data_IF_654470458956
#
_entry.id   IF_654470458956
#
_cell.length_a   1.000
_cell.length_b   1.000
_cell.length_c   1.000
_cell.angle_alpha   90.00
_cell.angle_beta   90.00
_cell.angle_gamma   90.00
#
_symmetry.space_group_name_H-M   'P 1'
#
loop_
_entity.id
_entity.type
_entity.pdbx_description
1 polymer ?
#
# COMPACT_ATOMS: atom_id res chain seq x y z
N UNK A 1 16.85 0.59 -0.59
CA UNK A 1 16.23 -0.93 -0.01
C UNK A 1 16.20 -1.56 -1.27
N UNK A 2 15.77 -2.93 -1.23
CA UNK A 2 15.16 -3.49 -1.72
C UNK A 2 13.81 -3.36 -1.70
N UNK A 3 12.52 -2.76 -0.67
CA UNK A 3 11.78 -2.85 -0.87
C UNK A 3 10.99 -1.20 -1.88
N UNK A 4 12.39 -0.49 -1.63
CA UNK A 4 11.82 0.80 -2.80
C UNK A 4 12.75 0.41 -4.04
N UNK A 5 13.52 0.23 -4.32
CA UNK A 5 13.40 -0.80 -6.03
C UNK A 5 11.87 -1.43 -6.53
N UNK A 6 11.64 -2.19 -5.77
CA UNK A 6 10.36 -3.23 -6.10
C UNK A 6 9.30 -2.05 -6.19
N UNK A 7 9.22 -0.75 -5.38
CA UNK A 7 7.95 -0.19 -5.37
C UNK A 7 8.52 0.97 -6.47
N UNK A 8 9.89 1.28 -6.89
CA UNK A 8 10.06 2.33 -7.97
C UNK A 8 9.83 2.10 -9.00
N UNK A 9 10.01 0.00 -8.99
CA UNK A 9 10.09 -0.40 -10.52
C UNK A 9 8.20 -0.42 -10.89
N UNK A 10 7.12 -0.05 -10.32
CA UNK A 10 5.73 -0.21 -10.50
C UNK A 10 5.45 1.05 -11.28
N UNK A 11 6.32 1.96 -11.67
CA UNK A 11 6.07 2.77 -12.79
C UNK A 11 5.58 4.46 -11.97
N UNK A 12 5.20 5.42 -12.48
CA UNK A 12 4.99 6.76 -12.21
C UNK A 12 4.38 7.07 -10.71
N UNK A 13 3.54 6.39 -10.57
CA UNK A 13 2.56 6.50 -9.20
C UNK A 13 3.08 6.36 -8.19
N UNK A 14 4.35 6.13 -7.54
CA UNK A 14 5.59 5.90 -6.59
C UNK A 14 5.54 7.14 -6.18
N UNK A 15 5.33 7.39 -4.89
CA UNK A 15 6.00 8.35 -4.05
C UNK A 15 5.74 7.64 -2.62
N UNK A 16 6.86 8.67 -1.93
CA UNK A 16 7.45 8.23 -0.56
C UNK A 16 6.66 8.96 0.37
N UNK A 17 5.74 9.70 -0.03
CA UNK A 17 5.05 10.71 0.66
C UNK A 17 3.47 11.02 0.17
N UNK A 18 2.59 11.34 0.64
CA UNK A 18 1.18 11.60 0.56
C UNK A 18 0.98 12.88 1.11
N UNK A 19 0.18 13.85 0.07
CA UNK A 19 -0.44 15.12 0.90
C UNK A 19 -1.62 14.60 1.25
N UNK A 20 -1.93 15.24 2.32
CA UNK A 20 -3.55 15.43 2.69
C UNK A 20 -4.62 15.78 1.66
N UNK A 21 -5.88 15.52 1.85
CA UNK A 21 -6.90 16.35 1.03
C UNK A 21 -6.85 17.21 1.45
N UNK A 22 -6.91 18.28 2.58
CA UNK A 22 -6.91 19.57 3.28
C UNK A 22 -5.67 20.18 3.01
N UNK A 23 -4.51 19.64 2.62
CA UNK A 23 -3.06 20.46 2.25
C UNK A 23 -2.08 20.49 3.08
N UNK A 24 -2.78 20.24 4.61
CA UNK A 24 -2.02 20.47 5.54
C UNK A 24 -1.47 19.92 6.43
N UNK A 25 -0.85 18.75 5.80
CA UNK A 25 -0.26 17.47 6.40
C UNK A 25 0.60 16.58 5.03
N UNK A 26 1.28 15.78 5.46
CA UNK A 26 2.37 15.07 4.45
C UNK A 26 2.45 13.92 5.36
N UNK A 27 1.77 12.79 4.90
CA UNK A 27 2.02 10.71 5.30
C UNK A 27 3.46 11.11 4.68
N UNK A 28 4.27 10.13 5.14
CA UNK A 28 5.92 9.66 4.62
C UNK A 28 6.16 7.97 5.31
N UNK A 29 6.96 7.42 4.21
CA UNK A 29 7.55 6.46 4.95
C UNK A 29 9.01 7.35 5.12
N UNK A 30 9.28 6.24 6.68
CA UNK A 30 10.58 6.31 7.01
C UNK A 30 11.07 5.39 7.19
N UNK A 31 12.79 4.75 6.67
CA UNK A 31 13.17 3.75 6.33
C UNK A 31 14.44 3.93 7.15
N UNK A 32 14.87 2.99 8.30
CA UNK A 32 16.15 2.88 8.59
C UNK A 32 16.49 1.52 7.98
N UNK A 33 17.69 1.80 7.47
CA UNK A 33 18.53 0.80 6.16
C UNK A 33 20.01 -0.30 7.84
N UNK A 34 20.05 0.68 8.76
CA UNK A 34 21.30 0.40 9.83
C UNK A 34 20.86 -1.20 10.11
N UNK A 35 19.66 -2.30 9.62
CA UNK A 35 19.94 -3.48 10.27
C UNK A 35 20.34 -3.85 9.40
N UNK A 36 20.48 -3.42 8.04
CA UNK A 36 20.71 -4.33 6.17
C UNK A 36 22.08 -4.71 6.45
N UNK A 37 22.81 -5.82 6.01
CA UNK A 37 23.62 -6.13 6.27
C UNK A 37 24.56 -5.06 4.42
N UNK A 38 25.68 -4.61 4.49
CA UNK A 38 26.33 -3.97 3.23
C UNK A 38 26.48 -5.24 2.36
N UNK A 39 26.01 -4.92 0.93
CA UNK A 39 26.69 -5.32 -0.67
C UNK A 39 27.56 -4.66 -1.22
N UNK A 40 28.67 -5.33 -1.74
CA UNK A 40 29.78 -4.39 -2.50
C UNK A 40 29.48 -4.91 -3.86
N UNK A 41 29.52 -3.90 -4.87
CA UNK A 41 29.08 -3.76 -6.04
C UNK A 41 30.54 -3.36 -6.82
N UNK A 42 30.89 -3.62 -7.55
CA UNK A 42 31.76 -3.18 -8.38
C UNK A 42 31.08 -2.26 -10.12
N UNK A 43 31.29 -1.46 -9.99
CA UNK A 43 30.42 -0.37 -11.04
C UNK A 43 31.34 -0.15 -12.17
N UNK A 44 31.54 -0.63 -12.80
CA UNK A 44 32.67 -0.48 -14.69
C UNK A 44 32.35 1.04 -15.36
N UNK A 45 31.10 1.14 -15.58
CA UNK A 45 30.63 2.08 -16.27
C UNK A 45 30.46 3.34 -16.07
N UNK A 46 31.28 3.90 -14.48
CA UNK A 46 30.79 5.11 -14.35
C UNK A 46 32.34 5.87 -14.26
N UNK A 47 33.66 4.98 -14.27
CA UNK A 47 34.81 5.25 -13.86
C UNK A 47 35.38 6.20 -14.86
N UNK A 48 35.77 7.82 -14.62
CA UNK A 48 36.82 8.15 -15.52
C UNK A 48 38.47 7.55 -16.17
N UNK A 49 38.30 6.13 -15.37
CA UNK A 49 39.75 5.40 -15.46
C UNK A 49 39.14 3.85 -15.47
N UNK A 50 40.26 3.39 -16.19
CA UNK A 50 40.50 2.03 -16.10
C UNK A 50 40.17 0.47 -15.25
N UNK A 51 39.70 1.31 -13.79
CA UNK A 51 39.85 0.74 -12.19
C UNK A 51 38.42 0.64 -12.22
N UNK A 52 37.19 1.14 -12.61
CA UNK A 52 35.79 0.46 -12.04
C UNK A 52 36.11 1.73 -10.39
N UNK A 53 34.89 1.79 -9.65
CA UNK A 53 34.72 2.03 -8.32
C UNK A 53 34.24 1.10 -7.84
N UNK A 54 34.11 0.83 -6.20
CA UNK A 54 33.19 0.14 -5.28
C UNK A 54 32.27 0.74 -4.57
N UNK A 55 30.81 0.47 -5.25
CA UNK A 55 29.84 0.74 -4.63
C UNK A 55 29.33 0.13 -3.49
N UNK A 56 29.14 0.53 -2.58
CA UNK A 56 28.17 -0.51 -1.30
C UNK A 56 27.25 0.19 -0.90
N UNK A 57 25.96 -0.42 -0.69
CA UNK A 57 24.91 -0.84 -0.69
C UNK A 57 24.54 -1.60 0.25
N UNK A 58 23.38 -1.32 1.55
CA UNK A 58 22.48 -2.05 1.93
C UNK A 58 21.83 -2.68 1.06
N UNK A 59 21.93 -3.87 1.14
CA UNK A 59 21.20 -4.85 0.02
C UNK A 59 20.75 -6.14 1.06
N UNK A 60 19.72 -6.83 1.44
CA UNK A 60 19.37 -7.50 2.62
C UNK A 60 19.16 -8.90 1.27
N UNK A 61 19.65 -9.95 1.78
CA UNK A 61 19.70 -11.20 1.36
C UNK A 61 18.84 -11.83 1.86
N UNK A 62 17.98 -13.32 1.16
CA UNK A 62 17.30 -14.09 2.06
C UNK A 62 17.76 -14.54 3.28
N UNK A 63 17.13 -13.81 4.34
CA UNK A 63 17.32 -14.72 5.72
C UNK A 63 18.01 -13.40 6.35
N UNK A 64 18.71 -12.53 5.80
CA UNK A 64 18.93 -11.40 6.48
C UNK A 64 17.91 -10.22 6.66
N UNK A 65 18.04 -9.26 7.78
CA UNK A 65 16.76 -8.43 8.45
C UNK A 65 16.73 -7.65 7.42
N UNK A 66 15.53 -7.05 7.33
CA UNK A 66 14.84 -5.79 6.42
C UNK A 66 14.86 -4.34 6.80
N UNK A 67 14.87 -3.49 6.13
CA UNK A 67 14.96 -2.09 6.56
C UNK A 67 13.70 -1.78 7.66
N UNK A 68 14.16 -1.25 8.73
CA UNK A 68 12.58 -0.95 9.78
C UNK A 68 11.97 0.15 9.09
N UNK A 69 10.68 -0.29 8.92
CA UNK A 69 9.86 0.88 8.09
C UNK A 69 9.04 1.34 8.87
N UNK A 70 8.52 2.60 8.73
CA UNK A 70 7.75 3.70 9.84
C UNK A 70 6.94 4.29 8.96
N UNK A 71 5.67 5.01 9.13
CA UNK A 71 4.60 5.62 8.74
C UNK A 71 4.77 7.41 9.76
N UNK A 72 5.32 8.20 9.08
CA UNK A 72 5.21 9.49 9.57
C UNK A 72 3.86 10.20 9.17
N UNK A 73 3.24 10.88 10.24
CA UNK A 73 2.28 12.35 9.29
C UNK A 73 2.96 13.72 10.33
N UNK A 74 3.58 14.40 9.40
CA UNK A 74 4.11 16.06 9.27
C UNK A 74 3.06 16.56 9.31
N UNK A 75 2.65 17.57 10.20
CA UNK A 75 1.88 18.71 10.11
C UNK A 75 2.65 20.13 9.73
N UNK A 76 2.12 20.56 9.14
CA UNK A 76 3.17 21.86 8.37
C UNK A 76 2.94 23.12 8.73
N UNK A 77 2.06 22.95 9.72
CA UNK A 77 1.99 23.85 10.42
C UNK A 77 2.56 24.41 11.56
N UNK A 78 2.89 23.06 12.38
CA UNK A 78 3.67 22.89 13.28
C UNK A 78 5.29 22.03 13.21
N UNK A 79 4.74 21.67 12.30
CA UNK A 79 6.34 20.85 11.55
C UNK A 79 6.73 20.01 12.65
N UNK A 80 5.53 19.16 13.63
CA UNK A 80 5.83 18.11 14.54
C UNK A 80 5.29 17.12 13.49
N UNK A 81 6.17 15.38 13.98
CA UNK A 81 5.28 14.43 13.04
C UNK A 81 4.92 13.54 14.28
N UNK A 82 4.17 13.12 13.81
CA UNK A 82 3.08 11.92 14.58
C UNK A 82 3.20 10.89 13.98
N UNK A 83 4.04 9.38 14.97
CA UNK A 83 4.44 8.31 14.54
C UNK A 83 3.17 7.15 14.27
N UNK A 84 2.66 6.82 13.55
CA UNK A 84 1.76 5.50 13.40
C UNK A 84 2.74 4.49 14.18
N UNK A 85 1.80 4.24 15.19
CA UNK A 85 2.64 3.27 16.72
C UNK A 85 2.42 1.68 16.05
N UNK A 86 2.76 1.71 14.73
CA UNK A 86 3.38 -0.23 14.26
C UNK A 86 4.06 -0.53 15.19
N UNK A 87 4.23 -1.92 15.32
CA UNK A 87 5.21 -2.82 15.77
C UNK A 87 6.45 -2.72 15.37
N UNK A 88 7.37 -1.83 15.51
CA UNK A 88 8.69 -1.70 14.69
C UNK A 88 10.06 -2.42 15.03
N UNK A 89 9.49 -3.84 16.09
CA UNK A 89 10.19 -5.10 16.12
C UNK A 89 9.91 -5.95 15.58
N UNK A 90 9.11 -6.10 14.71
CA UNK A 90 8.31 -6.85 13.86
C UNK A 90 8.65 -6.84 12.26
N UNK A 91 9.39 -7.74 11.61
CA UNK A 91 9.86 -7.14 10.03
C UNK A 91 8.06 -7.33 9.54
N UNK A 92 8.09 -6.35 8.72
CA UNK A 92 7.38 -5.83 8.31
C UNK A 92 7.36 -4.66 6.85
N UNK A 93 6.26 -5.02 5.96
CA UNK A 93 6.35 -3.84 4.84
C UNK A 93 4.81 -3.00 5.51
N UNK A 94 5.05 -1.67 5.07
CA UNK A 94 4.21 -0.72 5.28
C UNK A 94 4.02 -0.06 3.78
N UNK A 95 3.03 0.03 3.34
CA UNK A 95 2.70 0.42 1.47
C UNK A 95 0.82 1.00 1.87
N UNK A 96 1.20 2.19 0.72
CA UNK A 96 0.15 2.66 -0.05
C UNK A 96 -0.99 2.89 0.97
N UNK A 97 -0.62 3.99 1.88
CA UNK A 97 -1.57 4.52 2.76
C UNK A 97 -2.64 5.67 1.91
N UNK A 98 -3.82 6.19 2.05
CA UNK A 98 -4.55 6.49 1.49
C UNK A 98 -5.81 7.56 2.99
N UNK A 99 -5.71 8.60 2.60
CA UNK A 99 -5.79 9.58 3.56
C UNK A 99 -7.70 9.56 3.46
N UNK A 100 -8.23 9.60 4.97
CA UNK A 100 -9.89 9.94 4.30
C UNK A 100 -10.41 11.60 4.23
N UNK A 101 -11.22 11.51 3.44
CA UNK A 101 -11.57 12.93 3.13
C UNK A 101 -11.55 13.89 4.09
N UNK A 102 -11.19 13.87 5.41
CA UNK A 102 -11.67 15.01 6.30
C UNK A 102 -10.25 14.95 6.68
N UNK A 103 -8.87 14.57 6.55
CA UNK A 103 -7.66 14.24 6.66
C UNK A 103 -7.14 14.30 8.28
N UNK A 104 -8.04 13.54 8.57
CA UNK A 104 -8.26 12.97 10.27
C UNK A 104 -7.13 11.65 10.46
N UNK A 105 -7.66 10.88 9.46
CA UNK A 105 -7.21 9.31 9.53
C UNK A 105 -6.17 8.69 8.02
N UNK A 106 -5.59 7.65 8.49
CA UNK A 106 -4.97 7.25 7.41
C UNK A 106 -5.17 5.89 7.50
N UNK A 107 -5.79 5.36 6.36
CA UNK A 107 -5.84 4.07 6.06
C UNK A 107 -4.34 3.34 5.74
N UNK A 108 -3.95 2.64 6.39
CA UNK A 108 -1.70 1.92 6.05
C UNK A 108 -2.62 0.40 6.06
N UNK A 109 -1.74 0.67 4.58
CA UNK A 109 -1.57 -1.45 4.76
C UNK A 109 -0.53 -1.69 5.45
N UNK A 110 -0.20 -3.27 6.53
CA UNK A 110 0.88 -3.43 6.98
C UNK A 110 0.29 -4.81 6.46
N UNK A 111 1.71 -5.59 5.94
CA UNK A 111 2.18 -7.00 5.40
C UNK A 111 2.99 -7.54 6.25
N UNK A 112 2.90 -8.71 6.68
CA UNK A 112 4.22 -9.08 7.25
C UNK A 112 5.31 -9.59 6.47
N UNK A 113 6.20 -10.04 6.75
CA UNK A 113 7.62 -10.82 6.24
C UNK A 113 7.28 -11.65 5.06
N UNK A 114 6.27 -12.76 5.34
CA UNK A 114 5.93 -13.70 5.02
C UNK A 114 5.09 -13.25 4.14
N UNK A 115 4.75 -12.55 3.79
CA UNK A 115 3.90 -11.97 2.70
C UNK A 115 2.19 -12.62 2.51
N UNK A 116 1.73 -13.45 3.82
CA UNK A 116 0.58 -14.09 3.91
C UNK A 116 -0.27 -13.69 4.68
N UNK A 117 -0.18 -12.41 5.17
CA UNK A 117 -1.25 -11.74 6.35
C UNK A 117 -0.84 -10.40 6.43
N UNK A 118 -2.22 -9.50 5.71
CA UNK A 118 -2.37 -8.34 5.09
C UNK A 118 -3.48 -7.97 6.28
N UNK A 119 -2.64 -6.51 6.98
CA UNK A 119 -3.68 -6.11 7.73
C UNK A 119 -4.03 -4.54 6.96
N UNK A 120 -4.78 -3.98 7.24
CA UNK A 120 -5.53 -2.62 6.87
C UNK A 120 -5.66 -1.64 8.22
N UNK A 121 -4.85 -0.94 8.21
CA UNK A 121 -4.98 -0.13 9.97
C UNK A 121 -5.56 1.42 9.11
N UNK A 122 -6.19 2.07 10.58
CA UNK A 122 -7.00 3.38 10.55
C UNK A 122 -6.28 3.73 11.56
N UNK A 123 -5.30 4.76 11.17
CA UNK A 123 -4.45 5.27 11.98
C UNK A 123 -5.39 6.79 12.49
N UNK A 124 -5.16 7.00 13.41
CA UNK A 124 -5.29 8.88 13.99
C UNK A 124 -4.37 9.41 13.54
N UNK A 125 -4.16 10.63 12.63
CA UNK A 125 -2.89 11.38 12.57
C UNK A 125 -2.58 11.76 13.76
N UNK A 126 -3.10 12.38 14.27
CA UNK A 126 -3.36 13.22 15.84
C UNK A 126 -2.19 12.73 16.73
N UNK A 127 -2.43 11.49 17.55
CA UNK A 127 -2.41 10.10 18.28
C UNK A 127 -1.13 9.47 17.80
N UNK A 128 -1.16 9.11 16.48
CA UNK A 128 -0.52 7.58 15.94
C UNK A 128 -1.28 6.18 16.43
N UNK A 129 -2.31 6.12 16.68
CA UNK A 129 -2.95 5.39 17.46
C UNK A 129 -3.89 4.46 16.66
N UNK A 130 -4.19 3.10 15.76
CA UNK A 130 -4.83 2.58 15.18
C UNK A 130 -6.21 1.67 15.39
N UNK A 131 -6.70 1.46 14.58
CA UNK A 131 -7.63 0.33 14.69
C UNK A 131 -7.45 -0.44 13.50
N UNK A 132 -7.66 -1.96 13.55
CA UNK A 132 -7.68 -2.67 12.05
C UNK A 132 -9.16 -2.54 11.76
N UNK A 133 -9.27 -2.54 10.62
CA UNK A 133 -10.45 -2.30 9.50
C UNK A 133 -10.38 -3.01 8.37
N UNK A 134 -9.79 -4.14 8.13
CA UNK A 134 -9.41 -5.20 7.04
C UNK A 134 -8.40 -5.74 7.87
N UNK A 135 -8.88 -7.28 7.25
CA UNK A 135 -7.51 -8.32 7.29
C UNK A 135 -7.98 -9.22 6.07
N UNK A 136 -6.47 -9.58 5.59
CA UNK A 136 -6.68 -10.97 4.42
C UNK A 136 -5.35 -11.72 4.26
N UNK A 137 -5.75 -13.05 5.10
CA UNK A 137 -4.95 -14.32 5.26
C UNK A 137 -4.78 -15.17 4.07
N UNK A 138 -3.92 -15.47 3.63
CA UNK A 138 -3.88 -16.83 2.71
C UNK A 138 -2.59 -17.93 3.40
N UNK A 139 -2.76 -19.09 2.67
CA UNK A 139 -1.74 -19.78 3.03
C UNK A 139 -0.34 -19.90 2.37
N UNK A 140 -0.60 -19.08 1.04
CA UNK A 140 0.28 -18.75 -0.06
C UNK A 140 0.90 -17.72 0.08
N UNK A 141 0.03 -16.79 -0.39
CA UNK A 141 0.13 -15.02 -0.89
C UNK A 141 -0.37 -14.49 -0.76
N UNK A 142 -0.58 -13.12 -0.09
CA UNK A 142 -1.17 -11.78 -0.67
C UNK A 142 -0.27 -10.61 -1.03
N UNK A 143 -0.72 -10.33 -2.13
CA UNK A 143 -0.50 -8.95 -2.93
C UNK A 143 -0.48 -7.60 -1.85
N UNK A 144 0.04 -6.74 -2.16
CA UNK A 144 -0.67 -5.33 -1.72
C UNK A 144 -1.68 -4.59 -2.92
N UNK A 145 -2.66 -4.17 -2.08
CA UNK A 145 -3.77 -3.47 -2.57
C UNK A 145 -3.08 -2.11 -3.03
N UNK A 146 -3.33 -2.04 -4.53
CA UNK A 146 -2.69 -0.88 -4.50
C UNK A 146 -4.48 -0.19 -5.04
N UNK A 147 -5.42 -0.84 -5.22
CA UNK A 147 -6.63 -0.22 -6.20
C UNK A 147 -7.40 -0.32 -4.68
N UNK A 148 -7.31 0.96 -3.88
CA UNK A 148 -8.57 1.33 -3.06
C UNK A 148 -9.11 2.54 -3.57
N UNK A 149 -10.22 2.40 -2.96
CA UNK A 149 -11.16 3.84 -3.48
C UNK A 149 -11.87 4.20 -2.14
N UNK A 150 -11.58 5.31 -1.38
CA UNK A 150 -11.38 5.77 -0.55
C UNK A 150 -13.10 6.73 -1.17
N UNK A 151 -14.30 6.57 -0.57
CA UNK A 151 -15.94 7.38 -0.24
C UNK A 151 -15.07 8.96 -0.03
N UNK A 152 -15.74 9.72 -0.81
CA UNK A 152 -15.74 10.86 -0.97
C UNK A 152 -16.55 11.06 0.19
N UNK A 153 -17.21 10.95 0.69
CA UNK A 153 -18.76 11.05 1.64
C UNK A 153 -18.04 10.56 3.32
N UNK A 154 -16.67 9.72 2.75
CA UNK A 154 -16.45 9.42 4.26
C UNK A 154 -16.83 8.04 4.66
N UNK A 155 -18.21 7.79 4.22
CA UNK A 155 -18.42 5.79 4.51
C UNK A 155 -18.11 4.89 4.70
N UNK A 156 -16.58 4.97 4.13
CA UNK A 156 -16.06 3.85 4.08
C UNK A 156 -14.48 3.80 2.90
N UNK A 157 -15.12 2.34 2.21
CA UNK A 157 -13.74 2.03 1.40
C UNK A 157 -14.00 0.82 0.48
N UNK A 158 -13.62 1.16 -1.08
CA UNK A 158 -13.72 -0.02 -1.96
C UNK A 158 -12.30 -0.40 -2.09
N UNK A 159 -12.47 -2.22 -1.80
CA UNK A 159 -11.10 -2.72 -2.22
C UNK A 159 -11.03 -3.99 -2.83
N UNK A 160 -10.68 -4.29 -3.52
CA UNK A 160 -10.20 -5.69 -4.74
C UNK A 160 -9.61 -6.86 -4.11
N UNK A 161 -10.13 -7.51 -3.61
CA UNK A 161 -10.04 -8.81 -2.95
C UNK A 161 -10.04 -10.26 -3.13
N UNK A 162 -9.04 -10.89 -2.75
CA UNK A 162 -9.04 -12.71 -3.71
C UNK A 162 -9.70 -13.14 -2.57
N UNK A 163 -10.48 -12.98 -1.61
CA UNK A 163 -11.04 -13.60 -0.26
C UNK A 163 -11.82 -14.49 -0.48
N UNK A 164 -12.13 -14.46 -1.78
CA UNK A 164 -13.37 -15.88 -2.22
C UNK A 164 -13.11 -16.60 -3.90
N UNK A 165 -11.91 -16.69 -3.85
CA UNK A 165 -11.01 -17.32 -4.89
C UNK A 165 -10.88 -16.24 -6.11
N UNK A 166 -11.60 -15.73 -6.23
CA UNK A 166 -11.74 -14.45 -7.56
C UNK A 166 -11.45 -13.32 -6.74
N UNK A 167 -10.90 -12.22 -8.22
CA UNK A 167 -10.79 -10.93 -7.37
C UNK A 167 -12.03 -10.37 -7.56
N UNK A 168 -12.58 -10.05 -6.84
CA UNK A 168 -13.82 -9.37 -6.41
C UNK A 168 -13.83 -8.16 -5.72
N UNK A 169 -14.50 -6.80 -6.17
CA UNK A 169 -15.01 -6.01 -5.51
C UNK A 169 -16.01 -5.88 -4.33
N UNK A 170 -15.11 -5.34 -2.53
CA UNK A 170 -15.88 -5.05 -1.89
C UNK A 170 -15.68 -4.02 -0.88
N UNK A 171 -16.95 -3.36 -0.01
CA UNK A 171 -17.21 -2.20 0.64
C UNK A 171 -17.67 -2.13 1.92
N UNK A 172 -16.25 -1.39 2.20
CA UNK A 172 -15.78 -1.74 3.74
C UNK A 172 -16.42 -0.94 4.31
N UNK A 173 -17.07 -0.45 5.63
CA UNK A 173 -17.00 0.50 6.68
C UNK A 173 -15.38 1.02 7.19
N UNK A 174 -15.40 1.91 7.83
CA UNK A 174 -14.18 2.29 8.48
C UNK A 174 -14.29 1.36 10.28
N UNK A 175 -15.51 0.44 10.12
CA UNK A 175 -15.84 0.03 11.27
C UNK A 175 -15.37 -1.57 11.21
N UNK A 176 -15.19 -2.17 10.00
CA UNK A 176 -14.21 -3.43 9.66
C UNK A 176 -15.34 -3.88 9.03
N UNK A 177 -16.69 -3.71 9.11
CA UNK A 177 -18.11 -4.42 8.50
C UNK A 177 -18.28 -4.61 7.37
N UNK A 178 -18.11 -5.74 6.51
CA UNK A 178 -18.24 -5.63 5.03
C UNK A 178 -20.06 -4.77 5.16
N UNK A 179 -20.11 -4.02 4.34
CA UNK A 179 -21.23 -3.25 3.62
C UNK A 179 -22.04 -4.14 2.26
N UNK A 180 -21.11 -4.44 1.26
CA UNK A 180 -21.59 -4.77 0.44
C UNK A 180 -20.22 -5.62 -0.60
N UNK A 181 -20.55 -7.16 -0.94
CA UNK A 181 -20.02 -7.57 -2.09
C UNK A 181 -20.10 -6.91 -3.68
N UNK A 182 -19.41 -6.43 -4.35
CA UNK A 182 -20.13 -5.29 -5.35
C UNK A 182 -20.15 -5.85 -6.36
N UNK A 183 -19.22 -6.87 -6.67
CA UNK A 183 -18.73 -8.20 -7.94
C UNK A 183 -18.81 -9.65 -7.03
N UNK A 184 -19.81 -10.48 -7.57
CA UNK A 184 -19.30 -11.62 -7.65
C UNK A 184 -19.44 -12.99 -9.10
N UNK A 185 -18.24 -12.47 -9.64
CA UNK A 185 -17.76 -13.54 -10.27
C UNK A 185 -16.81 -14.55 -10.57
N UNK A 186 -16.90 -15.57 -11.08
CA UNK A 186 -15.63 -16.77 -11.22
C UNK A 186 -14.77 -16.22 -12.29
N UNK A 187 -14.23 -15.14 -12.71
CA UNK A 187 -13.29 -14.48 -13.26
C UNK A 187 -12.84 -13.11 -12.41
N UNK A 188 -11.52 -12.85 -13.16
CA UNK A 188 -10.46 -12.01 -12.13
C UNK A 188 -10.93 -10.51 -12.84
N UNK A 189 -11.39 -9.65 -11.94
CA UNK A 189 -11.34 -8.13 -11.55
C UNK A 189 -9.87 -7.76 -11.40
N UNK A 190 -9.33 -7.15 -12.34
CA UNK A 190 -7.98 -6.78 -12.27
C UNK A 190 -7.47 -5.32 -11.90
N UNK A 191 -8.83 -4.21 -11.88
CA UNK A 191 -8.49 -2.93 -11.26
C UNK A 191 -9.66 -2.04 -11.41
N UNK A 192 -9.70 -1.24 -10.56
CA UNK A 192 -10.70 -0.05 -10.69
C UNK A 192 -10.38 0.93 -11.02
N UNK A 193 -11.09 0.86 -11.97
CA UNK A 193 -10.88 2.03 -12.98
C UNK A 193 -11.31 3.31 -12.97
N UNK A 194 -12.48 3.77 -11.66
CA UNK A 194 -13.53 5.00 -11.53
C UNK A 194 -14.46 4.18 -10.31
N UNK A 195 -14.70 4.96 -9.85
CA UNK A 195 -16.37 4.82 -8.47
C UNK A 195 -16.80 6.08 -9.07
N UNK A 196 -18.05 6.10 -9.69
CA UNK A 196 -19.59 7.61 -9.39
C UNK A 196 -20.19 7.34 -8.58
N UNK A 197 -19.83 7.84 -7.80
CA UNK A 197 -20.44 7.83 -6.36
C UNK A 197 -21.66 8.42 -6.58
N UNK A 198 -21.92 9.41 -7.49
CA UNK A 198 -23.42 10.20 -7.18
C UNK A 198 -24.33 9.27 -8.03
N UNK A 199 -23.85 8.48 -8.74
CA UNK A 199 -24.46 7.29 -9.65
C UNK A 199 -24.29 6.34 -9.14
N UNK A 200 -23.97 6.13 -8.15
CA UNK A 200 -23.26 4.15 -7.39
C UNK A 200 -23.09 3.53 -8.35
N UNK A 201 -21.88 3.86 -9.23
CA UNK A 201 -22.05 2.59 -10.22
C UNK A 201 -20.33 2.87 -10.22
N UNK A 202 -19.49 1.66 -10.26
CA UNK A 202 -18.09 1.19 -9.95
C UNK A 202 -18.13 0.61 -12.02
N UNK A 203 -17.15 1.47 -12.22
CA UNK A 203 -16.31 1.08 -13.39
C UNK A 203 -15.02 0.20 -13.00
N UNK A 204 -14.91 -0.81 -13.78
CA UNK A 204 -13.88 -1.42 -13.35
C UNK A 204 -13.34 -2.42 -14.61
N UNK A 205 -12.08 -2.85 -14.59
CA UNK A 205 -11.34 -4.00 -15.98
C UNK A 205 -11.12 -5.10 -15.18
N UNK A 206 -11.73 -6.18 -15.95
CA UNK A 206 -11.64 -7.81 -15.68
C UNK A 206 -11.25 -8.37 -17.15
N UNK A 207 -11.22 -9.71 -16.94
CA UNK A 207 -10.84 -10.60 -18.00
C UNK A 207 -12.07 -11.28 -18.45
N UNK A 208 -13.25 -11.42 -17.46
CA UNK A 208 -14.54 -11.91 -18.18
C UNK A 208 -14.10 -13.33 -17.88
N UNK A 209 -14.84 -14.17 -18.64
CA UNK A 209 -15.07 -15.75 -18.87
C UNK A 209 -13.70 -16.12 -19.86
N UNK A 210 -13.06 -15.46 -20.56
CA UNK A 210 -11.50 -15.49 -21.38
C UNK A 210 -10.44 -14.61 -20.43
N UNK A 211 -9.99 -15.63 -20.03
CA UNK A 211 -8.64 -15.37 -19.05
C UNK A 211 -7.71 -14.26 -20.07
N UNK A 212 -7.86 -14.47 -21.24
CA UNK A 212 -6.53 -13.86 -22.22
C UNK A 212 -7.01 -12.23 -22.36
N UNK A 213 -8.54 -12.30 -22.14
CA UNK A 213 -8.83 -10.72 -22.42
C UNK A 213 -9.02 -9.70 -21.27
N UNK A 214 -8.93 -8.64 -21.58
CA UNK A 214 -9.43 -7.58 -20.83
C UNK A 214 -10.23 -6.58 -20.59
N UNK A 215 -11.28 -6.11 -20.32
CA UNK A 215 -12.70 -5.31 -21.17
C UNK A 215 -12.59 -4.58 -19.58
N UNK A 216 -13.47 -3.66 -20.42
CA UNK A 216 -14.03 -2.30 -19.04
C UNK A 216 -15.69 -2.78 -18.62
N UNK A 217 -15.71 -2.88 -17.19
CA UNK A 217 -17.09 -3.37 -16.83
C UNK A 217 -17.42 -2.23 -15.84
N UNK A 218 -18.70 -2.21 -15.78
CA UNK A 218 -19.80 -1.30 -14.91
C UNK A 218 -20.58 -2.45 -14.42
N UNK A 219 -20.64 -1.81 -12.62
CA UNK A 219 -21.61 -2.25 -11.66
C UNK A 219 -22.46 -1.41 -11.36
N UNK A 220 -23.29 -1.07 -10.34
CA UNK A 220 -24.28 -0.26 -9.98
C UNK A 220 -24.72 -1.16 -8.28
#
# INVERSE_FOLDING_TARGET
SSDLEEILGRGSRYAAFWWSPDAGKIAYLHTDDNPVPLYYLNALEDSDGAHGRLEITPYPKPGDPNPVVKMGVVDLTTGKTTWVKTDDKTDQYIAWPSWTPDSRKLLVQVLNRDQNDMQFILADVSAGDFTEVYRETRPTWVDFFEDIHVMADGSGFIVRSYRDDWYNLYFYGWDGNLISKITDFDWKVTGIVRVDEARKEVYFSGTGPDPLENHLYRVR
#
